data_IF_651481906123
#
_entry.id   IF_651481906123
#
_cell.length_a   1.000
_cell.length_b   1.000
_cell.length_c   1.000
_cell.angle_alpha   90.00
_cell.angle_beta   90.00
_cell.angle_gamma   90.00
#
_symmetry.space_group_name_H-M   'P 1'
#
loop_
_entity.id
_entity.type
_entity.pdbx_description
1 polymer ?
#
# COMPACT_ATOMS: atom_id res chain seq x y z
N UNK A 1 -22.73 -6.22 -43.01
CA UNK A 1 -22.57 -5.56 -41.94
C UNK A 1 -21.96 -5.86 -40.83
N UNK A 2 -20.49 -5.18 -40.95
CA UNK A 2 -19.36 -5.36 -40.26
C UNK A 2 -19.85 -4.31 -38.38
N UNK A 3 -19.62 -5.18 -37.53
CA UNK A 3 -20.30 -4.89 -36.21
C UNK A 3 -18.81 -3.68 -35.44
N UNK A 4 -19.24 -2.43 -35.65
CA UNK A 4 -18.02 -1.68 -34.85
C UNK A 4 -18.03 -2.08 -33.50
N UNK A 5 -17.01 -1.94 -32.80
CA UNK A 5 -16.47 -2.46 -31.77
C UNK A 5 -16.57 -1.08 -31.03
N UNK A 6 -17.73 -1.53 -29.84
CA UNK A 6 -17.76 0.15 -29.00
C UNK A 6 -16.44 -0.07 -28.45
N UNK A 7 -16.11 1.53 -28.45
CA UNK A 7 -14.53 1.90 -27.65
C UNK A 7 -14.74 2.05 -25.99
N UNK A 8 -14.31 1.05 -25.50
CA UNK A 8 -14.79 1.15 -23.69
C UNK A 8 -13.31 2.58 -23.37
N UNK A 9 -13.84 3.59 -23.33
CA UNK A 9 -13.31 4.51 -22.47
C UNK A 9 -13.47 4.39 -21.01
N UNK A 10 -12.21 3.57 -20.50
CA UNK A 10 -11.26 3.31 -18.98
C UNK A 10 -11.60 4.59 -18.41
N UNK A 11 -12.46 4.93 -17.79
CA UNK A 11 -12.11 5.90 -16.46
C UNK A 11 -11.57 5.64 -15.59
N UNK A 12 -10.25 6.64 -16.02
CA UNK A 12 -8.77 5.83 -14.61
C UNK A 12 -9.09 7.01 -13.44
N UNK A 13 -9.63 6.79 -12.45
CA UNK A 13 -9.73 7.49 -11.44
C UNK A 13 -8.62 7.95 -11.29
N UNK A 14 -7.38 9.06 -11.31
CA UNK A 14 -6.20 9.04 -11.20
C UNK A 14 -6.51 9.65 -9.60
N UNK A 15 -6.60 8.87 -8.54
CA UNK A 15 -5.77 9.38 -7.03
C UNK A 15 -4.58 10.16 -6.62
N UNK A 16 -5.25 11.42 -6.13
CA UNK A 16 -4.57 12.55 -5.77
C UNK A 16 -2.70 11.70 -5.04
N UNK A 17 -2.09 11.66 -5.94
CA UNK A 17 -0.60 10.63 -5.66
C UNK A 17 -0.06 11.92 -4.36
N UNK A 18 -0.25 11.76 -3.15
CA UNK A 18 0.40 12.51 -2.24
C UNK A 18 2.08 12.95 -2.35
N UNK A 19 2.32 14.04 -2.22
CA UNK A 19 3.46 14.61 -2.51
C UNK A 19 4.54 13.89 -1.54
N UNK A 20 4.07 13.69 -0.27
CA UNK A 20 4.45 13.52 0.75
C UNK A 20 5.48 11.80 0.81
N UNK A 21 4.69 11.06 -0.32
CA UNK A 21 5.15 9.83 -0.48
C UNK A 21 6.25 10.07 -1.71
N UNK A 22 6.40 11.39 -2.33
CA UNK A 22 8.10 10.92 -2.80
C UNK A 22 9.21 11.80 -1.86
N UNK A 23 8.81 11.85 -0.76
CA UNK A 23 9.96 12.69 0.24
C UNK A 23 10.27 11.05 1.34
N UNK A 24 11.48 10.98 1.01
CA UNK A 24 11.94 9.98 2.18
C UNK A 24 11.47 9.89 3.24
N UNK A 25 11.14 8.22 4.25
CA UNK A 25 10.42 8.06 5.07
C UNK A 25 9.76 6.82 5.51
N UNK A 26 8.45 6.35 5.99
CA UNK A 26 8.30 4.94 6.62
C UNK A 26 6.86 5.46 5.54
N UNK A 27 6.16 6.38 5.21
CA UNK A 27 5.12 6.27 4.28
C UNK A 27 5.79 6.04 2.74
N UNK A 28 7.16 6.75 2.74
CA UNK A 28 7.05 7.26 1.34
C UNK A 28 7.33 5.64 0.62
N UNK A 29 7.43 6.48 -0.81
CA UNK A 29 7.10 4.82 -1.96
C UNK A 29 8.08 4.10 -1.87
N UNK A 30 9.12 4.70 -1.63
CA UNK A 30 10.83 4.07 -1.29
C UNK A 30 11.08 2.91 -0.52
N UNK A 31 10.25 3.30 0.87
CA UNK A 31 9.60 2.20 1.73
C UNK A 31 9.20 0.97 1.84
N UNK A 32 7.95 1.17 0.80
CA UNK A 32 7.09 0.13 0.84
C UNK A 32 7.90 -0.70 -0.85
N UNK A 33 8.73 -0.38 -1.77
CA UNK A 33 9.82 -0.62 -2.18
C UNK A 33 10.52 -1.32 -1.54
N UNK A 34 11.05 -1.29 -0.77
CA UNK A 34 12.46 -1.64 0.17
C UNK A 34 11.89 -2.69 1.09
N UNK A 35 10.95 -4.16 -0.08
CA UNK A 35 11.19 -5.30 0.97
C UNK A 35 11.63 -6.36 0.46
N UNK A 36 12.97 -6.26 -0.30
CA UNK A 36 13.83 -6.97 -0.16
C UNK A 36 15.46 -6.30 -0.72
N UNK A 37 16.28 -6.41 0.11
CA UNK A 37 17.57 -5.91 0.18
C UNK A 37 18.34 -6.57 -1.25
N UNK A 38 17.81 -6.07 -2.40
CA UNK A 38 18.61 -6.11 -3.78
C UNK A 38 18.82 -4.50 -3.69
N UNK A 39 20.47 -4.55 -4.04
CA UNK A 39 20.70 -3.02 -4.40
C UNK A 39 20.17 -2.63 -5.47
N UNK A 40 19.47 -1.14 -5.82
CA UNK A 40 19.06 -0.50 -6.57
C UNK A 40 20.02 -0.72 -7.88
N UNK A 41 19.75 -0.76 -9.28
CA UNK A 41 20.27 -0.86 -10.22
C UNK A 41 20.36 0.60 -11.07
N UNK A 42 20.95 1.32 -11.23
CA UNK A 42 21.35 2.40 -12.53
C UNK A 42 21.35 2.38 -13.24
N UNK A 43 20.27 2.08 -14.21
CA UNK A 43 20.48 1.67 -15.21
C UNK A 43 20.37 2.80 -16.45
N UNK A 44 20.57 4.44 -15.97
CA UNK A 44 21.09 5.58 -16.49
C UNK A 44 20.74 6.97 -16.01
N UNK A 45 20.96 7.47 -16.77
CA UNK A 45 20.57 9.54 -16.17
C UNK A 45 19.53 9.81 -17.48
N UNK A 46 18.63 10.62 -17.24
CA UNK A 46 17.59 11.14 -17.57
C UNK A 46 16.94 12.93 -17.24
N UNK A 47 16.38 13.37 -17.83
CA UNK A 47 16.45 14.62 -17.94
C UNK A 47 14.79 14.66 -17.18
N UNK A 48 14.17 14.92 -16.23
CA UNK A 48 13.01 15.09 -15.58
C UNK A 48 12.64 16.39 -15.37
N UNK A 49 11.75 17.01 -15.42
CA UNK A 49 11.35 18.50 -15.10
C UNK A 49 12.65 20.10 -15.08
N UNK A 50 13.27 19.43 -15.93
CA UNK A 50 14.13 20.01 -16.81
C UNK A 50 15.52 19.94 -15.51
N UNK A 51 15.77 18.83 -14.43
CA UNK A 51 17.03 18.57 -13.71
C UNK A 51 16.81 17.07 -14.36
N UNK A 52 18.66 17.26 -13.70
CA UNK A 52 19.12 16.14 -14.03
C UNK A 52 19.23 14.73 -13.51
N UNK A 53 18.86 13.84 -13.52
CA UNK A 53 18.11 12.59 -12.67
C UNK A 53 18.89 10.86 -12.85
N UNK A 54 19.31 10.53 -12.06
CA UNK A 54 19.33 9.53 -12.02
C UNK A 54 18.03 8.07 -12.16
N UNK A 55 18.18 7.32 -13.21
CA UNK A 55 17.39 6.36 -13.69
C UNK A 55 17.57 4.99 -13.52
N UNK A 56 17.11 4.63 -12.10
CA UNK A 56 17.25 3.95 -11.24
C UNK A 56 15.84 2.69 -11.93
N UNK A 57 16.31 1.12 -11.89
CA UNK A 57 15.53 0.16 -11.66
C UNK A 57 15.56 -0.81 -10.24
N UNK A 58 14.22 -0.52 -9.83
CA UNK A 58 14.16 -1.64 -8.57
C UNK A 58 13.57 -2.68 -8.72
N UNK A 59 13.90 -3.53 -8.39
CA UNK A 59 13.03 -4.87 -8.53
C UNK A 59 12.05 -4.87 -7.32
N UNK A 60 10.53 -5.33 -8.25
CA UNK A 60 9.63 -5.64 -7.53
C UNK A 60 9.82 -6.50 -6.22
N UNK A 61 8.64 -6.47 -5.55
CA UNK A 61 8.22 -8.05 -4.80
C UNK A 61 8.01 -9.28 -5.10
N UNK A 62 7.94 -9.17 -6.51
CA UNK A 62 7.33 -10.46 -7.76
C UNK A 62 9.16 -10.48 -8.40
N UNK A 63 9.05 -11.56 -8.76
CA UNK A 63 10.59 -11.40 -9.97
C UNK A 63 10.46 -10.70 -11.24
N UNK A 64 9.02 -11.03 -11.68
CA UNK A 64 9.08 -10.55 -12.52
C UNK A 64 8.21 -8.73 -12.99
N UNK A 65 7.89 -8.00 -11.46
CA UNK A 65 7.60 -6.68 -11.57
C UNK A 65 9.11 -5.78 -10.91
N UNK A 66 9.06 -4.70 -12.16
CA UNK A 66 9.70 -3.76 -11.75
C UNK A 66 9.49 -2.27 -11.97
N UNK A 67 10.13 -1.76 -10.76
CA UNK A 67 10.05 -0.25 -11.08
C UNK A 67 10.70 0.33 -11.42
N UNK A 68 10.48 1.37 -11.84
CA UNK A 68 11.77 2.61 -12.38
C UNK A 68 11.49 3.68 -12.10
N UNK A 69 12.27 4.45 -11.05
CA UNK A 69 12.68 5.27 -10.26
C UNK A 69 13.49 6.42 -11.00
N UNK A 70 12.84 7.54 -11.33
CA UNK A 70 13.67 9.08 -11.14
C UNK A 70 14.43 9.87 -10.11
N UNK A 71 15.64 9.79 -9.80
CA UNK A 71 16.24 10.66 -8.31
C UNK A 71 17.18 11.62 -8.94
N UNK A 72 16.52 12.71 -8.49
CA UNK A 72 17.51 14.22 -8.93
C UNK A 72 18.68 14.34 -8.22
N UNK A 73 19.40 14.69 -9.46
CA UNK A 73 21.16 14.14 -8.75
C UNK A 73 21.33 14.99 -7.74
N UNK A 74 20.89 16.32 -7.96
CA UNK A 74 21.41 16.82 -6.72
C UNK A 74 20.58 17.29 -5.42
N UNK A 75 19.25 17.51 -5.32
CA UNK A 75 18.55 16.62 -4.14
C UNK A 75 17.85 15.60 -3.39
N UNK A 76 18.41 14.69 -4.59
CA UNK A 76 18.00 13.42 -4.29
C UNK A 76 16.65 12.75 -3.62
N UNK A 77 15.98 13.52 -4.71
CA UNK A 77 14.22 14.25 -4.15
C UNK A 77 13.46 12.93 -6.03
N UNK A 78 12.76 12.20 -5.49
CA UNK A 78 12.14 11.26 -6.69
C UNK A 78 11.20 12.39 -7.19
N UNK A 79 12.02 12.37 -8.94
CA UNK A 79 10.71 12.89 -9.70
C UNK A 79 10.36 12.07 -10.70
N UNK A 80 10.16 10.92 -10.67
CA UNK A 80 9.63 10.03 -11.56
C UNK A 80 9.96 9.03 -11.19
N UNK A 81 8.06 8.03 -11.20
CA UNK A 81 7.89 6.79 -10.59
C UNK A 81 7.29 6.00 -12.11
N UNK A 82 7.79 4.86 -12.19
CA UNK A 82 6.55 3.69 -13.18
C UNK A 82 7.03 2.86 -12.74
N UNK A 83 6.10 1.83 -13.09
CA UNK A 83 6.21 0.58 -12.40
C UNK A 83 4.63 -0.23 -12.05
N UNK A 84 4.82 -1.49 -11.60
CA UNK A 84 3.55 -2.29 -11.11
C UNK A 84 2.62 -2.85 -12.45
N UNK A 85 3.82 -3.38 -13.16
CA UNK A 85 2.96 -3.86 -14.91
C UNK A 85 2.09 -2.62 -15.44
N UNK A 86 2.91 -1.42 -15.38
CA UNK A 86 2.16 -0.27 -16.25
C UNK A 86 1.07 0.65 -15.50
N UNK A 87 0.61 -0.02 -14.28
CA UNK A 87 -0.48 0.06 -13.77
C UNK A 87 -0.22 2.04 -12.65
N UNK A 88 0.79 2.09 -12.36
CA UNK A 88 1.64 3.23 -12.12
C UNK A 88 2.33 4.21 -12.75
N UNK A 89 2.19 5.04 -13.17
CA UNK A 89 2.93 6.27 -13.85
C UNK A 89 3.02 7.83 -13.48
N UNK A 90 3.95 8.14 -12.76
CA UNK A 90 4.02 9.73 -12.08
C UNK A 90 5.29 10.33 -12.36
N UNK A 91 5.12 11.72 -12.59
CA UNK A 91 6.13 12.23 -13.05
C UNK A 91 5.83 14.10 -12.17
N UNK A 92 6.92 14.92 -11.94
CA UNK A 92 7.00 16.09 -11.52
C UNK A 92 6.82 16.61 -13.32
N UNK A 93 6.18 17.28 -13.09
CA UNK A 93 6.45 18.38 -14.27
C UNK A 93 7.26 19.38 -13.78
N UNK A 94 7.20 19.86 -12.68
CA UNK A 94 8.05 21.14 -12.53
C UNK A 94 8.64 21.45 -11.23
N UNK A 95 9.73 21.64 -10.82
CA UNK A 95 10.81 21.43 -9.20
C UNK A 95 10.88 22.98 -9.06
N UNK A 96 10.88 24.12 -8.10
CA UNK A 96 11.31 24.76 -7.61
C UNK A 96 12.05 24.38 -5.89
N UNK A 97 13.35 24.19 -6.03
CA UNK A 97 13.93 24.31 -4.91
C UNK A 97 14.55 26.02 -4.27
N UNK A 98 14.09 25.89 -2.88
CA UNK A 98 13.99 26.93 -2.49
C UNK A 98 15.05 27.20 -0.94
N UNK A 99 16.13 28.26 -0.89
CA UNK A 99 16.59 28.35 0.50
C UNK A 99 15.61 27.72 1.70
N UNK A 100 14.58 28.49 1.81
CA UNK A 100 13.70 28.86 2.71
C UNK A 100 12.21 28.79 1.95
N UNK A 101 11.54 28.11 2.39
CA UNK A 101 10.07 28.25 2.59
C UNK A 101 9.40 29.57 3.03
N UNK A 102 8.45 30.20 2.82
CA UNK A 102 8.02 31.46 3.69
C UNK A 102 6.82 30.46 4.35
N UNK A 103 6.44 30.71 5.65
CA UNK A 103 5.40 30.18 6.14
C UNK A 103 3.82 30.39 5.71
N UNK A 104 3.38 31.28 5.15
CA UNK A 104 2.31 31.50 4.51
C UNK A 104 1.85 30.91 3.45
N UNK A 105 3.08 29.95 2.93
CA UNK A 105 2.73 28.91 1.41
C UNK A 105 2.09 27.76 2.61
N UNK A 106 2.08 27.32 3.77
CA UNK A 106 1.25 26.36 4.37
C UNK A 106 0.46 26.72 4.54
N UNK A 107 -0.09 28.02 4.22
CA UNK A 107 -1.34 28.59 4.65
C UNK A 107 -2.90 28.03 4.00
N UNK A 108 -3.47 27.01 4.57
CA UNK A 108 -4.36 26.59 3.44
C UNK A 108 -5.72 27.44 3.71
N UNK A 109 -6.17 28.16 2.47
CA UNK A 109 -7.03 29.01 2.67
C UNK A 109 -8.17 28.90 1.86
N UNK A 110 -8.18 27.69 1.05
CA UNK A 110 -9.09 26.82 0.18
C UNK A 110 -9.89 26.22 0.94
N UNK A 111 -11.24 25.54 -0.12
CA UNK A 111 -12.05 24.49 0.59
C UNK A 111 -11.02 23.61 0.70
N UNK A 112 -11.33 22.70 2.26
CA UNK A 112 -11.04 21.57 2.06
C UNK A 112 -12.04 20.72 1.95
N UNK A 113 -12.12 19.87 1.36
CA UNK A 113 -12.54 18.52 1.01
C UNK A 113 -12.46 17.94 2.07
N UNK A 114 -13.95 17.55 2.65
CA UNK A 114 -14.06 16.73 4.15
C UNK A 114 -13.43 15.39 3.09
N UNK A 115 -12.16 14.94 3.49
CA UNK A 115 -11.85 13.50 2.56
C UNK A 115 -12.32 12.70 3.45
N UNK A 116 -13.59 11.76 3.43
CA UNK A 116 -14.03 10.39 4.04
C UNK A 116 -12.82 9.69 4.15
N UNK A 117 -11.74 9.77 3.88
CA UNK A 117 -10.36 9.19 4.29
C UNK A 117 -9.67 9.81 5.35
N UNK A 118 -9.93 10.85 5.62
CA UNK A 118 -9.39 11.69 6.74
C UNK A 118 -10.49 11.96 7.74
N UNK A 119 -11.38 12.31 7.73
CA UNK A 119 -12.54 11.68 9.18
C UNK A 119 -12.02 10.38 9.36
N UNK A 120 -12.09 9.59 8.92
CA UNK A 120 -11.57 8.08 9.19
C UNK A 120 -10.06 8.16 9.40
N UNK A 121 -9.18 9.00 9.24
CA UNK A 121 -7.48 8.32 9.51
C UNK A 121 -7.12 9.51 10.48
N UNK A 122 -8.24 10.64 11.05
CA UNK A 122 -7.67 10.90 12.10
C UNK A 122 -7.63 10.80 13.60
N UNK A 123 -6.69 9.83 13.74
CA UNK A 123 -6.55 8.90 15.20
C UNK A 123 -7.75 7.94 15.16
N UNK A 124 -7.08 6.94 14.55
CA UNK A 124 -7.47 5.65 15.08
C UNK A 124 -6.35 5.17 16.23
N UNK A 125 -6.86 5.62 17.01
CA UNK A 125 -5.95 5.12 18.32
C UNK A 125 -5.90 3.60 18.06
N UNK A 126 -4.14 3.51 17.28
CA UNK A 126 -3.84 2.00 18.08
C UNK A 126 -4.18 1.60 19.11
N UNK A 127 -4.32 1.61 20.45
CA UNK A 127 -4.30 1.30 21.47
C UNK A 127 -5.87 0.95 21.52
N UNK A 128 -7.26 1.77 21.08
CA UNK A 128 -8.19 1.20 21.07
C UNK A 128 -8.43 -0.16 19.91
N UNK A 129 -7.86 -0.11 19.35
CA UNK A 129 -7.72 -1.15 18.36
C UNK A 129 -7.55 -2.58 19.15
N UNK A 130 -6.28 -2.32 20.23
CA UNK A 130 -5.92 -3.69 20.90
C UNK A 130 -7.21 -4.90 21.55
N UNK A 131 -8.09 -3.73 22.17
CA UNK A 131 -9.08 -4.02 22.72
C UNK A 131 -10.34 -4.94 22.09
N UNK A 132 -9.99 -4.96 20.71
CA UNK A 132 -11.07 -5.56 19.85
C UNK A 132 -10.91 -6.84 19.94
N UNK A 133 -11.94 -7.91 20.86
CA UNK A 133 -11.82 -9.25 20.29
C UNK A 133 -11.56 -9.58 18.77
N UNK A 134 -10.32 -10.22 18.60
CA UNK A 134 -9.75 -10.94 17.47
C UNK A 134 -9.66 -12.29 17.27
N UNK A 135 -9.88 -12.74 16.52
CA UNK A 135 -9.93 -13.95 16.10
C UNK A 135 -8.26 -13.98 15.38
N UNK A 136 -7.24 -14.20 15.97
CA UNK A 136 -5.93 -14.35 15.60
C UNK A 136 -5.64 -15.69 15.34
N UNK A 137 -4.76 -16.44 13.79
CA UNK A 137 -4.40 -17.47 13.83
C UNK A 137 -3.75 -18.05 15.02
N UNK A 138 -4.05 -18.97 15.44
CA UNK A 138 -3.08 -19.96 16.74
C UNK A 138 -1.97 -20.18 16.11
N UNK A 139 -2.53 -20.63 14.67
CA UNK A 139 -1.32 -21.55 14.24
C UNK A 139 -0.46 -20.29 12.82
N UNK A 140 0.56 -20.46 13.17
CA UNK A 140 1.09 -19.95 11.91
C UNK A 140 2.95 -20.56 12.05
N UNK A 141 3.37 -20.86 10.47
CA UNK A 141 4.63 -21.42 10.43
C UNK A 141 5.42 -21.38 11.45
N UNK A 142 5.72 -20.44 11.55
CA UNK A 142 7.09 -19.50 12.69
C UNK A 142 6.54 -19.14 13.96
N UNK A 143 5.57 -19.07 14.10
CA UNK A 143 5.15 -18.75 15.89
C UNK A 143 3.78 -17.41 15.35
N UNK A 144 3.13 -17.03 16.32
CA UNK A 144 2.14 -16.15 16.27
C UNK A 144 2.14 -14.84 17.18
N UNK A 145 2.90 -13.97 16.72
CA UNK A 145 2.39 -12.13 16.99
C UNK A 145 1.52 -11.35 16.16
N UNK A 146 1.30 -10.26 16.30
CA UNK A 146 0.56 -9.60 16.01
C UNK A 146 0.32 -7.96 16.18
N UNK A 147 0.36 -7.11 15.15
CA UNK A 147 0.14 -5.54 15.34
C UNK A 147 -1.17 -5.42 14.89
N UNK A 148 -1.81 -4.52 14.80
CA UNK A 148 -3.49 -4.13 14.79
C UNK A 148 -2.52 -2.87 14.03
N UNK A 149 -3.00 -2.55 12.83
CA UNK A 149 -2.39 -1.34 11.91
C UNK A 149 -3.14 -0.36 11.87
N UNK A 150 -4.59 -0.97 11.19
CA UNK A 150 -5.81 -0.13 10.98
C UNK A 150 -6.84 -0.71 11.32
N UNK A 151 -8.13 -0.12 11.16
CA UNK A 151 -9.61 -0.76 12.16
C UNK A 151 -10.48 0.58 12.23
N UNK A 152 -11.95 -0.09 12.21
CA UNK A 152 -12.86 0.59 12.61
C UNK A 152 -13.63 -0.30 13.76
N UNK A 153 -13.47 0.14 14.64
CA UNK A 153 -14.04 -0.32 16.13
C UNK A 153 -15.10 0.51 16.26
N UNK A 154 -15.91 0.41 15.59
CA UNK A 154 -17.13 1.01 15.58
C UNK A 154 -18.05 -0.57 14.81
N UNK A 155 -17.11 -0.53 13.71
CA UNK A 155 -17.38 -2.07 12.46
C UNK A 155 -16.81 -3.56 13.01
N UNK A 156 -15.80 -3.02 13.26
CA UNK A 156 -14.57 -4.10 13.85
C UNK A 156 -14.20 -4.36 12.51
N UNK A 157 -14.33 -4.03 11.76
CA UNK A 157 -13.06 -4.18 10.45
C UNK A 157 -11.89 -3.76 11.35
N UNK A 158 -11.13 -4.61 10.83
CA UNK A 158 -9.16 -4.76 11.20
C UNK A 158 -8.26 -5.08 10.65
N UNK A 159 -7.43 -4.64 10.58
CA UNK A 159 -6.11 -4.93 9.40
C UNK A 159 -4.92 -5.10 9.96
N UNK A 160 -4.58 -6.41 10.41
CA UNK A 160 -3.36 -6.91 11.11
C UNK A 160 -2.19 -7.49 10.23
N UNK A 161 -0.87 -6.53 10.58
CA UNK A 161 0.38 -7.48 10.19
C UNK A 161 0.84 -8.39 11.50
N UNK A 162 0.83 -9.94 11.01
CA UNK A 162 1.49 -10.87 11.47
C UNK A 162 2.94 -10.58 11.79
N UNK A 163 3.42 -10.93 13.10
CA UNK A 163 4.70 -10.63 13.47
C UNK A 163 5.68 -12.23 13.25
N UNK A 164 5.32 -12.02 11.81
CA UNK A 164 5.83 -13.73 11.46
C UNK A 164 6.86 -13.07 10.03
N UNK A 165 7.34 -14.72 9.37
CA UNK A 165 8.22 -13.99 8.13
C UNK A 165 7.36 -13.39 7.13
N UNK A 166 7.78 -12.96 6.49
CA UNK A 166 7.06 -12.06 5.39
C UNK A 166 6.19 -11.20 5.54
N UNK A 167 5.93 -11.18 6.91
CA UNK A 167 5.32 -10.42 7.49
C UNK A 167 3.45 -10.09 6.63
N UNK A 168 2.88 -11.09 7.23
CA UNK A 168 1.62 -11.13 6.06
C UNK A 168 0.58 -10.50 6.67
N UNK A 169 -0.05 -9.87 5.89
CA UNK A 169 -1.45 -8.83 6.48
C UNK A 169 -3.11 -10.10 6.60
N UNK A 170 -3.62 -9.82 7.50
CA UNK A 170 -4.73 -10.32 7.71
C UNK A 170 -5.75 -9.25 8.15
N UNK A 171 -7.04 -9.13 6.65
CA UNK A 171 -7.85 -8.13 7.34
C UNK A 171 -9.28 -8.69 7.38
N UNK A 172 -9.97 -8.15 8.33
CA UNK A 172 -11.31 -8.57 8.66
C UNK A 172 -12.76 -7.27 8.28
N UNK A 173 -13.49 -8.24 8.23
CA UNK A 173 -14.74 -7.03 8.03
C UNK A 173 -15.87 -7.59 7.55
N UNK A 174 -17.46 -6.74 8.06
CA UNK A 174 -18.39 -7.51 8.51
C UNK A 174 -18.95 -7.95 7.19
N UNK A 175 -19.93 -9.09 7.29
CA UNK A 175 -20.73 -9.69 5.87
C UNK A 175 -21.64 -8.67 5.72
N UNK A 176 -21.99 -8.07 4.18
CA UNK A 176 -22.58 -7.69 3.57
C UNK A 176 -22.03 -5.77 3.70
N UNK A 177 -21.12 -5.81 4.16
CA UNK A 177 -20.17 -4.43 4.20
C UNK A 177 -18.99 -4.58 3.22
N UNK A 178 -18.95 -3.57 2.17
CA UNK A 178 -16.90 -3.36 1.67
C UNK A 178 -16.15 -3.04 2.52
N UNK A 179 -15.16 -3.77 2.38
CA UNK A 179 -13.90 -3.64 2.70
C UNK A 179 -13.61 -2.07 2.83
N UNK A 180 -13.25 -1.02 3.19
CA UNK A 180 -13.29 0.36 3.64
C UNK A 180 -12.11 1.29 3.65
N UNK A 181 -11.10 0.19 5.08
CA UNK A 181 -10.09 0.62 5.01
C UNK A 181 -8.49 0.07 4.34
N UNK A 182 -8.93 -0.33 3.54
CA UNK A 182 -7.32 -1.07 2.95
C UNK A 182 -7.02 -0.67 2.31
N UNK A 183 -5.63 0.25 2.67
CA UNK A 183 -4.82 0.81 2.24
C UNK A 183 -3.62 0.16 1.44
N UNK A 184 -4.13 0.58 -0.14
CA UNK A 184 -3.33 -0.15 -1.16
C UNK A 184 -1.71 -0.54 -1.05
N UNK A 185 -0.87 0.75 -0.20
CA UNK A 185 0.09 0.56 0.01
C UNK A 185 0.60 -0.51 1.22
N UNK A 186 0.14 -1.29 2.20
CA UNK A 186 0.38 -1.72 2.79
C UNK A 186 -0.03 -3.54 2.26
N UNK A 187 -0.80 -3.62 1.80
CA UNK A 187 -0.73 -4.94 0.36
C UNK A 187 0.44 -4.59 -0.49
N UNK A 188 0.86 -3.65 -1.28
CA UNK A 188 1.92 -3.54 -2.12
C UNK A 188 3.37 -4.32 -1.39
N UNK A 189 3.48 -5.12 -2.24
CA UNK A 189 4.54 -6.44 -1.62
C UNK A 189 3.81 -7.96 -1.90
N UNK A 190 2.55 -7.85 -1.09
CA UNK A 190 1.56 -9.48 -0.91
C UNK A 190 0.86 -9.77 -2.02
N UNK A 191 1.57 -10.21 -3.15
CA UNK A 191 1.22 -10.74 -4.68
C UNK A 191 0.10 -11.72 -4.60
N UNK A 192 -0.10 -12.57 -3.21
CA UNK A 192 -1.20 -14.12 -2.90
C UNK A 192 -1.97 -13.49 -1.74
N UNK A 193 -3.44 -13.84 -2.30
CA UNK A 193 -4.45 -13.11 -1.66
C UNK A 193 -5.52 -14.52 -1.43
N UNK A 194 -5.59 -14.89 -0.14
CA UNK A 194 -6.83 -16.14 0.35
C UNK A 194 -8.21 -15.52 0.80
N UNK A 195 -9.07 -15.72 0.23
CA UNK A 195 -10.51 -15.16 0.85
C UNK A 195 -11.34 -16.35 1.49
N UNK A 196 -11.94 -15.45 2.85
CA UNK A 196 -12.69 -16.89 3.28
C UNK A 196 -13.69 -16.28 4.32
N UNK A 197 -15.04 -16.64 4.36
CA UNK A 197 -16.36 -15.76 5.45
C UNK A 197 -16.26 -17.14 6.58
N UNK A 198 -16.97 -16.26 7.46
CA UNK A 198 -17.63 -17.11 8.61
C UNK A 198 -18.96 -16.75 9.17
N UNK A 199 -19.32 -17.09 10.00
CA UNK A 199 -21.08 -16.72 10.31
C UNK A 199 -20.85 -14.87 10.76
N UNK A 200 -20.08 -14.37 10.52
CA UNK A 200 -19.86 -13.06 11.14
C UNK A 200 -19.07 -11.98 10.06
N UNK A 201 -18.09 -12.55 9.91
CA UNK A 201 -17.53 -11.99 8.98
C UNK A 201 -16.46 -12.20 7.36
N UNK A 202 -15.98 -11.74 6.62
CA UNK A 202 -15.48 -11.42 6.05
C UNK A 202 -13.78 -11.32 6.30
N UNK A 203 -13.20 -12.51 5.55
CA UNK A 203 -11.69 -12.23 5.63
C UNK A 203 -10.72 -12.62 4.97
N UNK A 204 -9.62 -11.94 4.81
CA UNK A 204 -8.23 -11.83 3.62
C UNK A 204 -7.17 -11.80 4.00
N UNK A 205 -6.98 -12.90 3.40
CA UNK A 205 -4.87 -13.05 3.93
C UNK A 205 -3.77 -12.68 2.96
N UNK A 206 -3.61 -11.24 3.15
CA UNK A 206 -2.09 -11.55 1.53
C UNK A 206 -1.23 -11.81 1.93
N UNK A 207 -0.26 -12.63 1.27
CA UNK A 207 0.99 -13.11 1.44
C UNK A 207 1.77 -12.56 0.45
N UNK A 208 3.33 -12.55 0.42
CA UNK A 208 4.34 -12.67 -0.17
C UNK A 208 4.27 -13.12 -1.04
N UNK A 209 4.27 -14.81 -0.54
CA UNK A 209 5.16 -16.20 -0.80
C UNK A 209 3.57 -17.16 -1.21
N UNK A 210 3.07 -17.98 -2.38
CA UNK A 210 1.80 -18.56 -2.48
C UNK A 210 1.89 -19.32 -0.86
N UNK A 211 0.63 -19.47 -0.01
CA UNK A 211 0.32 -20.89 0.49
C UNK A 211 -0.15 -22.09 0.17
N UNK A 212 0.36 -23.66 0.57
CA UNK A 212 0.02 -24.18 0.11
C UNK A 212 -1.74 -24.52 0.26
N UNK A 213 -2.60 -24.98 -0.19
CA UNK A 213 -3.84 -24.81 0.49
C UNK A 213 -4.68 -25.60 1.49
N UNK A 214 -3.64 -26.77 2.05
CA UNK A 214 -3.55 -27.47 3.14
C UNK A 214 -3.32 -26.93 4.45
N UNK A 215 -1.80 -25.84 4.06
CA UNK A 215 -1.26 -25.05 5.05
C UNK A 215 -2.58 -23.61 4.97
N UNK A 216 -3.09 -23.11 4.32
CA UNK A 216 -4.32 -22.01 4.40
C UNK A 216 -5.61 -23.00 5.16
N UNK A 217 -5.83 -23.86 5.14
CA UNK A 217 -7.04 -24.94 5.74
C UNK A 217 -6.75 -24.53 7.28
N UNK A 218 -5.22 -25.17 7.59
CA UNK A 218 -4.75 -25.24 8.78
C UNK A 218 -4.73 -23.52 9.31
N UNK A 219 -4.50 -22.61 8.70
CA UNK A 219 -4.26 -21.43 9.26
C UNK A 219 -5.77 -20.71 9.33
N UNK A 220 -6.75 -21.17 8.80
CA UNK A 220 -7.94 -20.60 8.98
C UNK A 220 -8.74 -21.41 9.90
N UNK A 221 -8.54 -23.14 10.15
CA UNK A 221 -9.08 -23.47 11.11
C UNK A 221 -8.53 -23.34 12.37
N UNK A 222 -7.02 -22.86 12.41
CA UNK A 222 -6.81 -22.40 13.85
C UNK A 222 -7.50 -20.87 14.31
N UNK A 223 -8.39 -20.36 13.61
CA UNK A 223 -8.97 -19.21 13.80
C UNK A 223 -10.35 -19.55 14.49
N UNK A 224 -10.89 -20.63 14.68
CA UNK A 224 -12.12 -21.03 14.80
C UNK A 224 -12.17 -20.92 16.69
N UNK A 225 -12.68 -20.59 17.00
CA UNK A 225 -13.53 -20.81 18.36
C UNK A 225 -13.88 -22.31 18.93
N UNK A 226 -13.21 -23.08 19.26
CA UNK A 226 -14.55 -24.11 20.07
C UNK A 226 -15.29 -23.91 21.23
#
# INVERSE_FOLDING_TARGET
MRATHADKTRFVSLLPINPMQFLGGPASILSALNTESQTPNVIGVATIAERAAWHVQVPGPSTDTTAEIDIDQETGMVLGLRGLGGMLAASIIEMRVHESIPDDRFAWNGPTARSRVVERSSVVDVSSLRDIPVAVPRYWPTGVGYTPHAGDADTGELIMILDVEDAPILARWPIGSPLTLLDRLLVVGHAYTVDWTDKTWNWRLYTRVPLAPAEFDRIRDSMRER
#
